data_IF_186988429936
#
_entry.id   IF_186988429936
#
_cell.length_a   1.000
_cell.length_b   1.000
_cell.length_c   1.000
_cell.angle_alpha   90.00
_cell.angle_beta   90.00
_cell.angle_gamma   90.00
#
_symmetry.space_group_name_H-M   'P 1'
#
loop_
_entity.id
_entity.type
_entity.pdbx_description
1 polymer ?
#
# COMPACT_ATOMS: atom_id res chain seq x y z
N UNK A 1 0.83 -29.08 3.93
CA UNK A 1 1.77 -27.75 3.82
C UNK A 1 1.23 -26.78 3.14
N UNK A 2 -0.22 -26.11 4.26
CA UNK A 2 -0.33 -24.87 3.16
C UNK A 2 0.56 -24.03 3.31
N UNK A 3 1.38 -24.15 1.66
CA UNK A 3 2.89 -23.30 1.51
C UNK A 3 2.26 -21.73 1.75
N UNK A 4 3.20 -20.82 2.29
CA UNK A 4 2.85 -19.34 1.84
C UNK A 4 3.19 -19.61 0.15
N UNK A 5 2.12 -19.67 -0.63
CA UNK A 5 1.78 -19.04 -1.54
C UNK A 5 1.18 -18.06 -1.53
N UNK A 6 2.10 -16.96 -1.17
CA UNK A 6 1.81 -14.95 -1.61
C UNK A 6 1.86 -15.29 -2.97
N UNK A 7 -0.01 -15.11 -3.32
CA UNK A 7 -0.60 -14.93 -4.50
C UNK A 7 -0.37 -13.72 -4.46
N UNK A 8 0.55 -13.85 -5.81
CA UNK A 8 0.90 -12.58 -6.22
C UNK A 8 -0.25 -11.74 -7.07
N UNK A 9 -1.03 -11.93 -7.16
CA UNK A 9 -2.22 -11.43 -7.62
C UNK A 9 -3.44 -11.38 -6.23
N UNK A 10 -3.32 -11.61 -4.99
CA UNK A 10 -3.66 -11.15 -3.92
C UNK A 10 -2.63 -10.06 -3.52
N UNK A 11 -1.51 -9.93 -3.10
CA UNK A 11 -0.95 -8.91 -2.92
C UNK A 11 -1.09 -7.64 -4.05
N UNK A 12 -1.32 -7.74 -5.17
CA UNK A 12 -1.65 -7.05 -6.11
C UNK A 12 -3.01 -6.66 -5.61
N UNK A 13 -3.91 -7.35 -5.52
CA UNK A 13 -5.19 -6.47 -5.07
C UNK A 13 -5.63 -5.87 -3.93
N UNK A 14 -4.55 -6.57 -2.52
CA UNK A 14 -4.26 -5.64 -1.91
C UNK A 14 -3.77 -4.07 -2.07
N UNK A 15 -2.51 -3.97 -2.99
CA UNK A 15 -2.21 -2.73 -3.37
C UNK A 15 -3.17 -1.67 -4.07
N UNK A 16 -3.80 -2.39 -4.69
CA UNK A 16 -4.63 -1.51 -5.65
C UNK A 16 -5.83 -0.96 -4.69
N UNK A 17 -6.73 -1.80 -3.70
CA UNK A 17 -7.51 -1.57 -2.40
C UNK A 17 -6.57 -0.42 -1.47
N UNK A 18 -5.80 -0.58 -1.39
CA UNK A 18 -5.18 0.20 -0.42
C UNK A 18 -4.91 1.72 -0.89
N UNK A 19 -4.66 1.64 -2.73
CA UNK A 19 -3.85 3.09 -3.52
C UNK A 19 -5.87 3.51 -3.85
N UNK A 20 -6.65 2.55 -3.92
CA UNK A 20 -8.38 2.98 -4.15
C UNK A 20 -8.66 3.85 -3.08
N UNK A 21 -8.27 3.28 -1.67
CA UNK A 21 -8.99 4.10 -0.54
C UNK A 21 -8.61 4.91 -0.22
N UNK A 22 -7.02 5.45 -0.33
CA UNK A 22 -6.30 6.85 -0.05
C UNK A 22 -6.42 7.82 -1.42
N UNK A 23 -6.66 7.20 -2.59
CA UNK A 23 -7.23 8.20 -3.90
C UNK A 23 -9.03 8.54 -3.34
N UNK A 24 -10.00 7.81 -2.74
CA UNK A 24 -11.21 8.23 -2.27
C UNK A 24 -11.08 9.30 -0.94
N UNK A 25 -10.22 9.21 -0.53
CA UNK A 25 -10.07 10.34 0.69
C UNK A 25 -9.36 10.90 0.68
N UNK A 26 -8.19 11.33 -0.93
CA UNK A 26 -7.97 12.58 -0.91
C UNK A 26 -8.29 13.79 -1.20
N UNK A 27 -9.72 13.28 -2.23
CA UNK A 27 -10.60 14.88 -2.51
C UNK A 27 -11.65 15.16 -1.33
N UNK A 28 -12.35 14.45 -0.87
CA UNK A 28 -12.94 14.75 0.50
C UNK A 28 -12.16 16.01 1.51
N UNK A 29 -10.98 15.61 1.65
CA UNK A 29 -9.51 16.14 2.28
C UNK A 29 -9.04 17.35 2.00
N UNK A 30 -8.95 17.53 0.67
CA UNK A 30 -8.70 18.54 0.28
C UNK A 30 -9.98 19.51 -0.09
N UNK A 31 -11.50 19.28 0.01
CA UNK A 31 -12.54 19.77 -0.25
C UNK A 31 -12.44 20.40 1.38
N UNK A 32 -12.61 19.92 2.17
CA UNK A 32 -12.61 20.01 3.59
C UNK A 32 -11.82 21.71 3.47
N UNK A 33 -10.55 21.25 3.66
CA UNK A 33 -9.65 22.25 3.74
C UNK A 33 -9.67 24.06 3.10
N UNK A 34 -10.71 23.69 1.75
CA UNK A 34 -11.02 24.69 1.15
C UNK A 34 -12.61 25.69 1.79
N UNK A 35 -13.13 25.19 2.66
CA UNK A 35 -14.35 25.60 3.18
C UNK A 35 -14.12 26.74 4.10
N UNK A 36 -14.25 28.04 3.45
CA UNK A 36 -14.43 29.12 4.72
C UNK A 36 -15.36 28.61 5.67
N UNK A 37 -14.72 28.44 6.62
CA UNK A 37 -15.31 27.98 8.06
C UNK A 37 -15.85 29.51 9.21
N UNK A 38 -15.66 30.44 8.36
CA UNK A 38 -16.86 31.65 8.52
C UNK A 38 -18.41 31.69 8.31
N UNK A 39 -19.04 32.47 9.13
CA UNK A 39 -20.47 32.64 8.98
C UNK A 39 -21.26 31.50 8.94
N UNK A 40 -20.91 30.38 9.44
CA UNK A 40 -21.77 29.10 9.69
C UNK A 40 -22.59 29.37 11.11
N UNK A 41 -22.77 29.77 11.82
CA UNK A 41 -23.31 30.27 12.97
C UNK A 41 -22.68 31.34 14.05
N UNK A 42 -22.17 30.50 15.05
CA UNK A 42 -21.31 30.86 16.23
C UNK A 42 -19.96 30.65 16.08
N UNK A 43 -19.32 31.59 16.44
CA UNK A 43 -17.73 30.98 16.84
C UNK A 43 -17.18 30.37 17.66
N UNK A 44 -17.85 29.32 18.18
CA UNK A 44 -17.50 28.24 18.70
C UNK A 44 -17.68 26.96 17.49
N UNK A 45 -18.96 26.89 16.71
CA UNK A 45 -19.22 26.26 15.51
C UNK A 45 -17.53 26.28 14.29
N UNK A 46 -17.57 27.93 13.95
CA UNK A 46 -16.60 28.01 13.06
C UNK A 46 -15.16 27.10 13.36
N UNK A 47 -15.06 27.31 14.83
CA UNK A 47 -13.70 26.50 15.40
C UNK A 47 -13.79 25.01 15.20
N UNK A 48 -14.79 24.47 15.21
CA UNK A 48 -14.92 22.85 15.60
C UNK A 48 -15.05 22.73 14.18
N UNK A 49 -15.31 23.46 13.47
CA UNK A 49 -15.15 22.80 11.30
C UNK A 49 -13.88 23.20 11.46
N UNK A 50 -13.31 24.00 11.31
CA UNK A 50 -11.49 24.16 11.27
C UNK A 50 -10.65 23.43 11.56
N UNK A 51 -11.15 22.72 13.34
CA UNK A 51 -10.03 21.94 13.64
C UNK A 51 -10.51 20.78 13.10
N UNK A 52 -11.98 20.14 12.89
CA UNK A 52 -12.37 19.06 12.17
C UNK A 52 -11.68 18.80 10.83
N UNK A 53 -11.77 19.82 9.75
CA UNK A 53 -11.07 20.47 8.92
C UNK A 53 -9.44 19.81 9.03
N UNK A 54 -9.02 20.72 9.61
CA UNK A 54 -7.40 20.65 9.85
C UNK A 54 -7.04 18.90 10.60
N UNK A 55 -7.74 18.25 11.23
CA UNK A 55 -7.84 16.69 11.77
C UNK A 55 -7.89 15.77 10.85
N UNK A 56 -9.36 16.00 10.05
CA UNK A 56 -9.43 15.22 8.88
C UNK A 56 -8.28 14.93 8.30
N UNK A 57 -7.60 16.50 7.63
CA UNK A 57 -6.73 16.27 6.55
C UNK A 57 -5.85 15.90 6.90
N UNK A 58 -5.06 15.89 8.35
CA UNK A 58 -4.05 15.00 8.79
C UNK A 58 -3.90 13.61 8.45
N UNK A 59 -5.01 13.35 9.09
CA UNK A 59 -5.57 11.56 9.38
C UNK A 59 -5.31 11.07 7.86
N UNK A 60 -6.18 11.45 6.76
CA UNK A 60 -6.05 11.25 5.04
C UNK A 60 -4.80 11.22 4.85
N UNK A 61 -3.59 12.00 5.36
CA UNK A 61 -2.46 12.41 4.96
C UNK A 61 -1.25 10.97 5.57
N UNK A 62 -1.80 10.80 6.96
CA UNK A 62 -1.35 9.66 7.46
C UNK A 62 -1.51 8.57 7.04
N UNK A 63 -2.23 8.16 6.98
CA UNK A 63 -3.42 6.76 5.88
C UNK A 63 -2.80 6.80 4.91
N UNK A 64 -2.70 7.73 3.75
CA UNK A 64 -1.94 7.76 2.30
C UNK A 64 -0.36 7.28 2.73
N UNK A 65 0.45 7.69 3.51
CA UNK A 65 1.54 7.50 3.90
C UNK A 65 1.90 5.67 4.70
N UNK A 66 1.36 5.63 4.91
CA UNK A 66 0.88 4.04 5.83
C UNK A 66 0.56 3.35 5.20
N UNK A 67 -0.22 3.62 3.68
CA UNK A 67 -0.70 2.68 2.69
C UNK A 67 0.20 2.44 1.67
N UNK A 68 0.96 3.73 1.18
CA UNK A 68 2.29 3.72 0.46
C UNK A 68 3.60 2.99 1.52
N UNK A 69 3.66 2.67 2.49
CA UNK A 69 5.00 2.22 2.60
C UNK A 69 4.21 0.58 3.01
N UNK A 70 3.11 0.31 2.91
CA UNK A 70 2.55 -1.32 3.25
C UNK A 70 2.83 -1.55 1.85
N UNK A 71 2.71 -0.53 0.83
CA UNK A 71 2.21 -1.28 -0.90
C UNK A 71 3.89 -1.46 -1.06
N UNK A 72 5.01 -0.52 -0.80
CA UNK A 72 6.55 -0.33 -1.28
C UNK A 72 6.84 -2.07 -0.16
N UNK A 73 6.58 -2.03 1.00
CA UNK A 73 6.68 -3.78 1.68
C UNK A 73 6.15 -4.38 1.07
N UNK A 74 5.32 -4.67 0.33
CA UNK A 74 4.55 -6.37 -0.44
C UNK A 74 5.31 -5.81 -1.42
N UNK A 75 5.79 -5.10 -2.63
CA UNK A 75 6.63 -4.96 -3.49
C UNK A 75 7.89 -5.60 -3.27
N UNK A 76 8.97 -5.41 -1.50
CA UNK A 76 10.00 -6.47 -1.13
C UNK A 76 10.09 -7.17 -1.48
N UNK A 77 8.59 -8.07 -0.40
CA UNK A 77 8.53 -9.17 -0.38
C UNK A 77 8.02 -10.14 -1.50
N UNK A 78 7.71 -9.23 -2.94
CA UNK A 78 6.85 -10.04 -4.14
C UNK A 78 8.65 -10.11 -5.11
N UNK A 79 9.70 -9.13 -4.50
CA UNK A 79 11.05 -9.19 -4.83
C UNK A 79 11.67 -10.63 -4.59
N UNK A 80 11.72 -10.38 -3.14
CA UNK A 80 12.26 -11.44 -2.57
C UNK A 80 12.05 -12.68 -3.21
N UNK A 81 10.94 -12.87 -2.69
CA UNK A 81 10.15 -14.56 -3.44
C UNK A 81 10.51 -15.01 -5.14
N UNK A 82 9.77 -13.64 -6.23
CA UNK A 82 10.75 -13.74 -7.44
C UNK A 82 12.67 -13.86 -7.23
N UNK A 83 13.14 -13.26 -6.49
CA UNK A 83 14.64 -13.66 -5.96
C UNK A 83 15.35 -15.26 -6.20
N UNK A 84 14.55 -15.60 -4.93
CA UNK A 84 14.57 -16.91 -4.66
C UNK A 84 14.62 -18.25 -5.62
N UNK A 85 13.21 -17.82 -6.25
CA UNK A 85 12.82 -18.88 -7.31
C UNK A 85 13.87 -18.91 -8.38
N UNK A 86 14.36 -17.62 -9.18
CA UNK A 86 15.38 -17.93 -9.61
C UNK A 86 16.60 -18.36 -9.21
N UNK A 87 16.99 -18.15 -8.36
CA UNK A 87 18.14 -18.75 -7.98
C UNK A 87 18.08 -20.26 -7.30
N UNK A 88 17.19 -20.99 -7.26
CA UNK A 88 16.49 -21.77 -6.81
C UNK A 88 16.32 -23.00 -8.23
N UNK A 89 16.06 -22.11 -9.19
CA UNK A 89 16.00 -22.36 -11.07
C UNK A 89 17.33 -22.70 -11.44
N UNK A 90 18.26 -21.47 -11.07
CA UNK A 90 19.59 -21.32 -11.88
C UNK A 90 20.47 -22.37 -10.67
N UNK A 91 19.75 -23.15 -9.63
CA UNK A 91 20.55 -24.16 -9.03
C UNK A 91 20.12 -25.53 -9.24
N UNK A 92 18.86 -25.88 -9.76
CA UNK A 92 18.48 -27.20 -10.12
C UNK A 92 19.11 -27.09 -11.71
N UNK A 93 19.42 -26.11 -12.61
CA UNK A 93 20.26 -26.24 -13.41
C UNK A 93 21.34 -26.73 -13.70
N UNK A 94 21.85 -25.93 -12.84
CA UNK A 94 23.71 -26.48 -12.52
C UNK A 94 23.50 -27.97 -12.03
N UNK A 95 23.01 -28.27 -11.20
CA UNK A 95 22.63 -29.17 -10.65
C UNK A 95 22.01 -30.62 -11.56
N UNK A 96 21.75 -30.23 -12.66
CA UNK A 96 21.33 -31.34 -13.67
C UNK A 96 22.33 -31.30 -14.67
N UNK A 97 22.94 -30.17 -14.92
CA UNK A 97 24.12 -30.39 -15.81
C UNK A 97 25.69 -30.51 -15.16
N UNK A 98 25.50 -30.57 -14.04
CA UNK A 98 27.07 -31.68 -13.21
C UNK A 98 26.63 -33.25 -12.63
N UNK A 99 25.39 -33.59 -13.64
CA UNK A 99 25.63 -35.23 -13.41
C UNK A 99 25.97 -35.42 -14.58
N UNK A 100 27.20 -36.27 -14.56
CA UNK A 100 27.85 -37.14 -16.07
C UNK A 100 27.08 -38.09 -16.26
N UNK A 101 26.46 -38.31 -17.45
CA UNK A 101 26.42 -39.57 -18.16
C UNK A 101 25.18 -40.28 -17.40
N UNK A 102 23.52 -40.44 -17.54
CA UNK A 102 23.10 -41.24 -17.46
C UNK A 102 22.85 -42.40 -18.89
N UNK A 103 23.49 -43.66 -19.35
CA UNK A 103 23.37 -44.45 -20.22
C UNK A 103 23.25 -45.86 -18.92
#
# INVERSE_FOLDING_TARGET
>A
MSDLVVDGDALQEVRTRLRGVAALLEPPAKGLRGIDATGHGTPYLDRQIATFATDWAQAVTEFGTLASSLVTALQDVEQTIDDTDADLAADLERAKSSRPGGN
#
